data_IF_310852961875
#
_entry.id   IF_310852961875
#
_cell.length_a   1.000
_cell.length_b   1.000
_cell.length_c   1.000
_cell.angle_alpha   90.00
_cell.angle_beta   90.00
_cell.angle_gamma   90.00
#
_symmetry.space_group_name_H-M   'P 1'
#
loop_
_entity.id
_entity.type
_entity.pdbx_description
1 polymer ?
#
# COMPACT_ATOMS: atom_id res chain seq x y z
N UNK A 1 -26.47 -1.27 -15.95
CA UNK A 1 -25.72 -1.11 -17.16
C UNK A 1 -25.01 -2.04 -17.67
N UNK A 2 -24.49 -2.39 -18.94
CA UNK A 2 -23.39 -3.37 -19.16
C UNK A 2 -22.11 -2.70 -19.24
N UNK A 3 -20.99 -2.84 -18.56
CA UNK A 3 -20.25 -1.88 -19.33
C UNK A 3 -18.68 -2.93 -19.83
N UNK A 4 -19.39 -4.36 -19.90
CA UNK A 4 -18.97 -5.00 -20.45
C UNK A 4 -18.57 -4.93 -22.22
N UNK A 5 -19.20 -4.19 -23.18
CA UNK A 5 -18.99 -4.50 -24.47
C UNK A 5 -17.95 -3.83 -25.16
N UNK A 6 -17.48 -2.02 -24.15
CA UNK A 6 -16.36 -1.60 -24.77
C UNK A 6 -14.83 -1.84 -24.86
N UNK A 7 -14.58 -2.75 -23.62
CA UNK A 7 -13.34 -3.39 -23.43
C UNK A 7 -12.82 -4.15 -24.31
N UNK A 8 -13.69 -5.59 -24.95
CA UNK A 8 -12.94 -6.14 -25.24
C UNK A 8 -12.28 -6.18 -26.89
N UNK A 9 -12.78 -5.03 -27.57
CA UNK A 9 -12.18 -4.67 -28.89
C UNK A 9 -10.73 -4.01 -28.59
N UNK A 10 -10.51 -3.48 -27.08
CA UNK A 10 -9.40 -2.66 -26.95
C UNK A 10 -7.88 -3.96 -26.72
N UNK A 11 -8.73 -4.95 -25.47
CA UNK A 11 -7.46 -6.31 -24.89
C UNK A 11 -7.33 -6.98 -26.53
N UNK A 12 -7.85 -7.32 -27.11
CA UNK A 12 -7.68 -8.05 -28.57
C UNK A 12 -6.69 -7.39 -29.20
N UNK A 13 -6.94 -5.63 -29.52
CA UNK A 13 -5.81 -5.10 -29.85
C UNK A 13 -4.82 -4.86 -29.49
N UNK A 14 -4.44 -5.08 -28.02
CA UNK A 14 -3.30 -4.91 -27.01
C UNK A 14 -2.61 -5.93 -27.22
N UNK A 15 -3.19 -7.17 -26.70
CA UNK A 15 -2.82 -8.49 -26.86
C UNK A 15 -2.25 -8.99 -28.60
N UNK A 16 -2.48 -8.70 -29.53
CA UNK A 16 -1.92 -8.68 -30.75
C UNK A 16 -0.98 -7.97 -30.80
N UNK A 17 -0.81 -6.75 -30.66
CA UNK A 17 -0.03 -5.70 -31.09
C UNK A 17 1.45 -6.18 -30.12
N UNK A 18 1.52 -5.99 -28.45
CA UNK A 18 2.32 -6.69 -27.43
C UNK A 18 2.59 -8.17 -27.50
N UNK A 19 1.90 -9.27 -27.78
CA UNK A 19 2.34 -10.86 -27.98
C UNK A 19 1.99 -11.42 -28.97
N UNK A 20 1.77 -10.76 -30.37
CA UNK A 20 1.68 -11.38 -31.25
C UNK A 20 0.49 -12.53 -31.20
N UNK A 21 -0.91 -12.33 -30.32
CA UNK A 21 -1.60 -13.08 -30.01
C UNK A 21 -3.35 -12.83 -29.85
N UNK A 22 -3.97 -13.43 -29.90
CA UNK A 22 -5.36 -13.43 -30.12
C UNK A 22 -5.91 -13.72 -28.96
N UNK A 23 -7.28 -12.97 -28.58
CA UNK A 23 -7.90 -12.70 -27.34
C UNK A 23 -8.58 -14.07 -27.17
N UNK A 24 -8.65 -15.21 -26.91
CA UNK A 24 -9.45 -16.27 -26.74
C UNK A 24 -10.89 -15.92 -25.64
N UNK A 25 -10.55 -15.60 -24.49
CA UNK A 25 -11.56 -14.96 -23.51
C UNK A 25 -10.97 -13.77 -22.16
N UNK A 26 -11.81 -13.22 -21.83
CA UNK A 26 -11.35 -12.28 -21.02
C UNK A 26 -12.53 -12.02 -19.59
N UNK A 27 -11.90 -11.76 -18.44
CA UNK A 27 -13.06 -11.57 -17.01
C UNK A 27 -12.32 -10.52 -16.26
N UNK A 28 -12.77 -9.19 -15.99
CA UNK A 28 -12.79 -8.64 -15.04
C UNK A 28 -12.05 -9.73 -13.70
N UNK A 29 -11.13 -9.46 -12.93
CA UNK A 29 -10.35 -9.80 -11.94
C UNK A 29 -10.37 -8.66 -10.64
N UNK A 30 -10.19 -7.35 -10.54
CA UNK A 30 -10.05 -6.46 -10.07
C UNK A 30 -10.33 -5.36 -10.18
N UNK A 31 -11.53 -4.88 -9.43
CA UNK A 31 -11.62 -3.01 -10.22
C UNK A 31 -11.00 -2.28 -8.74
N UNK A 32 -9.90 -2.17 -8.43
CA UNK A 32 -9.10 -0.89 -7.79
C UNK A 32 -9.63 0.23 -8.05
N UNK A 33 -9.17 1.02 -7.23
CA UNK A 33 -9.53 2.48 -6.98
C UNK A 33 -8.84 3.03 -8.26
N UNK A 34 -7.75 2.95 -8.82
CA UNK A 34 -6.34 3.52 -9.38
C UNK A 34 -6.40 2.80 -10.74
N UNK A 35 -7.04 1.60 -11.18
CA UNK A 35 -6.53 0.09 -11.71
C UNK A 35 -7.92 -0.41 -12.48
N UNK A 36 -7.85 -1.12 -13.76
CA UNK A 36 -8.64 -2.21 -13.73
C UNK A 36 -8.00 -3.49 -14.13
N UNK A 37 -8.32 -4.37 -14.19
CA UNK A 37 -7.62 -5.77 -13.80
C UNK A 37 -8.15 -6.85 -14.41
N UNK A 38 -7.88 -7.36 -15.93
CA UNK A 38 -8.20 -8.32 -16.37
C UNK A 38 -7.66 -9.48 -16.78
N UNK A 39 -7.84 -10.89 -16.47
CA UNK A 39 -7.26 -12.15 -16.63
C UNK A 39 -7.86 -12.47 -18.30
N UNK A 40 -6.91 -12.53 -18.93
CA UNK A 40 -7.30 -12.10 -20.37
C UNK A 40 -6.84 -14.09 -20.60
N UNK A 41 -7.38 -15.04 -21.26
CA UNK A 41 -6.97 -16.06 -21.82
C UNK A 41 -6.67 -15.95 -23.42
N UNK A 42 -5.10 -16.24 -23.91
CA UNK A 42 -4.69 -16.48 -24.67
C UNK A 42 -5.20 -17.32 -25.97
N UNK A 43 -5.85 -17.24 -27.30
CA UNK A 43 -5.43 -17.76 -28.47
C UNK A 43 -4.09 -19.08 -28.77
N UNK A 44 -3.94 -20.28 -28.89
CA UNK A 44 -3.11 -20.83 -29.55
C UNK A 44 -1.56 -20.04 -29.24
N UNK A 45 -0.85 -20.45 -28.43
CA UNK A 45 0.58 -20.32 -28.19
C UNK A 45 1.56 -21.64 -28.59
N UNK A 46 3.09 -21.33 -28.44
CA UNK A 46 3.61 -22.59 -28.01
C UNK A 46 3.68 -22.68 -26.99
N UNK A 47 4.32 -24.43 -26.23
CA UNK A 47 4.48 -24.80 -25.15
C UNK A 47 4.88 -24.10 -24.42
N UNK A 48 5.60 -23.02 -24.63
CA UNK A 48 6.52 -22.19 -23.28
C UNK A 48 6.05 -21.17 -22.96
N UNK A 49 5.10 -20.57 -23.70
CA UNK A 49 4.35 -19.49 -23.53
C UNK A 49 3.37 -19.24 -22.39
N UNK A 50 2.63 -18.51 -21.82
CA UNK A 50 1.53 -18.20 -21.02
C UNK A 50 0.31 -18.67 -21.64
N UNK A 51 -0.47 -19.16 -21.42
CA UNK A 51 -1.63 -19.47 -21.94
C UNK A 51 -2.84 -18.47 -20.87
N UNK A 52 -2.37 -17.91 -20.07
CA UNK A 52 -3.34 -16.79 -19.28
C UNK A 52 -2.29 -15.51 -18.86
N UNK A 53 -2.95 -14.57 -19.15
CA UNK A 53 -2.22 -13.46 -18.52
C UNK A 53 -3.07 -12.17 -17.86
N UNK A 54 -2.54 -11.62 -16.95
CA UNK A 54 -2.91 -10.59 -16.70
C UNK A 54 -2.60 -9.13 -17.30
N UNK A 55 -4.15 -8.13 -17.78
CA UNK A 55 -4.11 -6.65 -18.01
C UNK A 55 -4.22 -5.88 -17.40
N UNK A 56 -3.33 -4.84 -16.66
CA UNK A 56 -4.18 -3.84 -15.96
C UNK A 56 -3.79 -2.30 -16.61
N UNK A 57 -4.80 -1.83 -16.59
CA UNK A 57 -5.10 -0.70 -16.61
C UNK A 57 -5.02 0.41 -16.20
N UNK A 58 -4.02 1.56 -16.03
CA UNK A 58 -4.05 2.67 -14.69
C UNK A 58 -4.84 3.69 -15.20
N UNK A 59 -5.59 4.24 -14.47
CA UNK A 59 -5.93 5.65 -14.35
C UNK A 59 -5.26 6.69 -14.11
N UNK A 60 -5.36 7.65 -15.26
CA UNK A 60 -4.44 9.51 -14.94
C UNK A 60 -6.09 10.05 -13.85
N UNK A 61 -5.99 10.47 -13.14
CA UNK A 61 -7.02 11.11 -12.56
C UNK A 61 -5.55 12.53 -12.72
N UNK A 62 -6.89 13.32 -13.32
CA UNK A 62 -6.41 14.77 -13.41
C UNK A 62 -5.73 15.43 -11.57
N UNK A 63 -4.66 15.74 -12.12
CA UNK A 63 -4.20 16.34 -10.29
C UNK A 63 -3.20 15.38 -9.66
N UNK A 64 -3.00 14.09 -10.09
CA UNK A 64 -2.17 13.10 -10.08
C UNK A 64 -1.32 12.86 -10.61
N UNK A 65 0.36 13.32 -10.34
CA UNK A 65 1.24 13.18 -10.94
C UNK A 65 2.33 12.06 -10.82
N UNK A 66 0.95 11.16 -10.17
CA UNK A 66 1.93 9.98 -9.78
C UNK A 66 1.99 8.56 -11.51
N UNK A 67 3.20 8.58 -11.87
CA UNK A 67 3.45 7.45 -12.92
C UNK A 67 3.06 5.93 -12.43
N UNK A 68 2.08 5.45 -12.01
CA UNK A 68 1.55 3.85 -11.59
C UNK A 68 2.32 3.15 -12.53
N UNK A 69 2.35 3.68 -14.19
CA UNK A 69 2.24 2.36 -14.84
C UNK A 69 3.93 2.24 -15.48
N UNK A 70 4.29 3.18 -15.18
CA UNK A 70 6.23 3.10 -15.10
C UNK A 70 6.56 2.87 -13.88
N UNK A 71 6.35 3.11 -12.57
CA UNK A 71 6.47 2.65 -11.34
C UNK A 71 6.47 0.81 -11.54
N UNK A 72 5.18 1.02 -11.36
CA UNK A 72 5.31 -0.90 -11.50
C UNK A 72 5.85 -1.72 -12.39
N UNK A 73 5.56 -1.29 -14.07
CA UNK A 73 6.33 -2.16 -14.32
C UNK A 73 7.68 -1.66 -14.56
N UNK A 74 8.22 -0.91 -14.52
CA UNK A 74 9.72 -1.19 -13.94
C UNK A 74 10.46 -1.38 -12.61
N UNK A 75 9.41 -1.40 -11.60
CA UNK A 75 9.78 -2.33 -10.04
C UNK A 75 9.67 -3.89 -10.54
N UNK A 76 8.33 -4.42 -10.93
CA UNK A 76 8.35 -5.73 -11.52
C UNK A 76 9.95 -6.40 -12.37
N UNK A 77 10.37 -5.60 -13.44
CA UNK A 77 11.30 -5.72 -14.33
C UNK A 77 12.50 -5.38 -13.65
N UNK A 78 12.90 -4.82 -12.27
CA UNK A 78 14.09 -4.93 -11.65
C UNK A 78 14.28 -6.08 -10.67
N UNK A 79 12.83 -6.59 -9.97
CA UNK A 79 12.28 -7.87 -9.23
C UNK A 79 12.97 -8.58 -9.86
N UNK A 80 12.73 -8.90 -11.28
CA UNK A 80 12.76 -10.36 -11.75
C UNK A 80 13.96 -10.37 -12.46
N UNK A 81 15.01 -8.75 -12.50
CA UNK A 81 16.23 -8.88 -13.09
C UNK A 81 17.23 -9.66 -12.11
N UNK A 82 16.52 -9.21 -10.79
CA UNK A 82 17.76 -9.24 -9.39
C UNK A 82 17.20 -10.87 -8.79
N UNK A 83 16.25 -11.69 -9.86
CA UNK A 83 16.38 -13.08 -9.30
C UNK A 83 14.87 -13.31 -8.86
N UNK A 84 13.83 -12.43 -7.94
CA UNK A 84 12.49 -12.51 -7.30
C UNK A 84 11.45 -12.95 -8.14
N UNK A 85 11.02 -13.90 -7.25
CA UNK A 85 9.95 -15.16 -8.46
C UNK A 85 8.91 -14.80 -7.10
N UNK A 86 8.69 -14.61 -6.37
CA UNK A 86 7.48 -14.04 -5.67
C UNK A 86 6.44 -12.79 -5.89
N UNK A 87 6.74 -12.29 -7.01
CA UNK A 87 6.10 -11.43 -8.18
C UNK A 87 5.41 -11.71 -9.36
N UNK A 88 5.00 -11.33 -10.05
CA UNK A 88 4.17 -11.43 -11.63
C UNK A 88 5.79 -11.17 -12.25
N UNK A 89 5.90 -11.48 -13.47
CA UNK A 89 6.49 -11.50 -14.44
C UNK A 89 5.62 -10.24 -15.19
N UNK A 90 6.67 -9.50 -15.53
CA UNK A 90 6.62 -8.58 -16.44
C UNK A 90 6.67 -8.61 -17.78
N UNK A 91 5.52 -8.68 -18.55
CA UNK A 91 5.27 -9.29 -19.97
C UNK A 91 5.69 -8.34 -21.15
N UNK A 92 4.75 -7.32 -21.01
CA UNK A 92 4.70 -6.15 -21.52
C UNK A 92 4.38 -4.65 -21.52
N UNK A 93 4.39 -3.69 -21.58
CA UNK A 93 3.79 -2.30 -21.76
C UNK A 93 3.57 -1.54 -22.80
N UNK A 94 1.98 -1.53 -23.03
CA UNK A 94 1.60 -0.28 -24.32
C UNK A 94 1.15 0.94 -23.26
N UNK A 95 2.20 1.92 -23.09
CA UNK A 95 2.16 3.84 -22.79
C UNK A 95 1.36 4.54 -23.17
N UNK A 96 0.79 4.22 -24.47
CA UNK A 96 -0.36 4.74 -25.32
C UNK A 96 -1.47 4.87 -24.91
N UNK A 97 -1.69 3.44 -24.61
CA UNK A 97 -3.17 2.73 -24.01
C UNK A 97 -3.34 2.81 -22.26
N UNK A 98 -2.21 3.36 -21.34
CA UNK A 98 -1.92 3.30 -20.03
C UNK A 98 -2.11 1.80 -19.22
N UNK A 99 -1.70 0.90 -20.10
CA UNK A 99 -1.33 -0.51 -19.19
C UNK A 99 -0.43 -0.99 -19.90
N UNK A 100 -0.67 -2.42 -19.08
CA UNK A 100 0.89 -3.76 -18.70
C UNK A 100 0.03 -4.62 -19.18
N UNK A 101 0.78 -5.57 -19.30
CA UNK A 101 0.52 -7.09 -19.26
C UNK A 101 1.85 -7.51 -18.08
N UNK A 102 0.95 -8.37 -17.75
CA UNK A 102 1.66 -9.24 -16.40
C UNK A 102 1.35 -10.99 -16.66
N UNK A 103 2.10 -11.43 -15.90
CA UNK A 103 2.21 -12.96 -15.52
C UNK A 103 1.03 -13.28 -14.69
N UNK A 104 -0.21 -13.95 -15.26
CA UNK A 104 -1.11 -14.57 -14.46
C UNK A 104 -0.89 -15.51 -13.16
N UNK A 105 -0.73 -15.01 -12.15
CA UNK A 105 -0.46 -15.93 -10.65
C UNK A 105 -2.02 -16.57 -10.36
N UNK A 106 -1.96 -18.08 -10.39
CA UNK A 106 -3.15 -18.69 -10.17
C UNK A 106 -2.65 -18.78 -8.85
N UNK A 107 -4.40 -18.96 -7.94
CA UNK A 107 -4.22 -18.71 -6.69
C UNK A 107 -5.72 -18.19 -5.96
N UNK A 108 -5.51 -18.11 -5.22
CA UNK A 108 -6.72 -17.07 -4.08
C UNK A 108 -6.28 -15.85 -3.27
N UNK A 109 -6.77 -14.48 -3.43
CA UNK A 109 -6.75 -13.99 -2.99
C UNK A 109 -6.30 -14.45 -0.81
N UNK A 110 -5.70 -13.64 0.00
CA UNK A 110 -5.60 -14.12 1.29
C UNK A 110 -6.83 -13.27 1.76
N UNK A 111 -7.58 -13.74 2.48
CA UNK A 111 -8.11 -13.10 2.86
C UNK A 111 -8.69 -12.51 4.40
N UNK A 112 -8.97 -11.20 4.73
CA UNK A 112 -9.07 -10.82 6.28
C UNK A 112 -9.20 -11.62 7.10
N UNK A 113 -8.69 -11.93 7.67
CA UNK A 113 -8.55 -12.73 9.19
C UNK A 113 -8.01 -14.48 8.99
N UNK A 114 -7.92 -14.41 7.31
CA UNK A 114 -7.11 -15.61 7.23
C UNK A 114 -5.92 -16.06 6.75
N UNK A 115 -5.16 -15.25 7.23
CA UNK A 115 -3.41 -15.16 7.40
C UNK A 115 -3.08 -15.97 8.31
N UNK A 116 -2.05 -16.95 8.16
CA UNK A 116 -1.60 -17.66 9.09
C UNK A 116 0.20 -17.44 9.59
N UNK A 117 0.53 -18.09 10.70
CA UNK A 117 1.85 -17.78 10.89
C UNK A 117 3.11 -17.88 9.57
N UNK A 118 3.14 -18.59 8.78
CA UNK A 118 3.65 -18.91 7.97
C UNK A 118 3.33 -17.92 6.72
N UNK A 119 2.55 -17.21 6.59
CA UNK A 119 1.83 -16.45 6.12
C UNK A 119 2.72 -14.86 6.22
N UNK A 120 3.11 -14.60 7.80
CA UNK A 120 3.71 -13.41 8.47
C UNK A 120 4.81 -13.60 7.86
N UNK A 121 5.45 -15.24 7.87
CA UNK A 121 7.01 -15.41 8.22
C UNK A 121 7.47 -15.28 6.72
N UNK A 122 6.40 -15.71 5.75
CA UNK A 122 7.09 -15.12 4.28
C UNK A 122 6.57 -13.56 3.69
N UNK A 123 6.18 -12.73 4.42
CA UNK A 123 5.90 -11.43 3.84
C UNK A 123 7.38 -10.79 4.54
N UNK A 124 7.66 -11.55 5.68
CA UNK A 124 8.87 -10.95 6.50
C UNK A 124 10.20 -11.10 5.78
N UNK A 125 10.52 -12.43 5.22
CA UNK A 125 11.22 -12.97 4.20
C UNK A 125 11.05 -12.26 2.76
N UNK A 126 10.39 -11.67 2.61
CA UNK A 126 9.99 -10.87 1.14
C UNK A 126 10.57 -9.57 1.28
N UNK A 127 10.42 -8.90 2.61
CA UNK A 127 11.00 -7.33 3.14
C UNK A 127 12.54 -7.50 3.06
N UNK A 128 12.88 -9.04 3.75
CA UNK A 128 14.00 -9.49 4.07
C UNK A 128 15.14 -8.61 2.75
N UNK A 129 14.17 -10.26 1.59
CA UNK A 129 15.03 -9.95 0.39
C UNK A 129 14.54 -8.51 -0.24
N UNK A 130 13.90 -8.03 -0.38
CA UNK A 130 14.03 -6.49 -1.14
C UNK A 130 15.15 -5.40 -0.47
N UNK A 131 15.35 -5.71 1.08
CA UNK A 131 16.55 -5.10 1.91
C UNK A 131 17.68 -5.28 1.30
N UNK A 132 17.75 -6.67 0.95
CA UNK A 132 19.09 -7.27 0.17
C UNK A 132 19.51 -6.73 -1.29
N UNK A 133 18.46 -6.05 -1.54
CA UNK A 133 18.71 -5.56 -3.42
C UNK A 133 18.74 -4.21 -3.11
N UNK A 134 19.26 -3.54 -1.97
CA UNK A 134 19.58 -1.87 -2.00
C UNK A 134 20.78 -1.81 -2.75
N UNK A 135 21.66 -2.54 -2.91
CA UNK A 135 22.95 -2.54 -3.74
C UNK A 135 22.92 -3.12 -4.76
N UNK A 136 21.80 -3.97 -5.61
CA UNK A 136 21.75 -4.23 -6.45
C UNK A 136 21.95 -3.80 -7.73
N UNK A 137 22.27 -4.10 -9.21
CA UNK A 137 21.85 -3.11 -9.93
C UNK A 137 20.93 -3.25 -10.51
N UNK A 138 20.54 -1.22 -11.07
CA UNK A 138 19.48 -1.25 -11.18
C UNK A 138 18.37 -0.41 -9.89
N UNK A 139 19.23 -0.34 -8.91
CA UNK A 139 18.58 0.13 -7.24
C UNK A 139 18.80 1.34 -7.77
N UNK A 140 19.62 2.00 -8.16
CA UNK A 140 19.99 3.76 -8.10
C UNK A 140 18.80 4.41 -8.82
N UNK A 141 18.43 3.69 -9.83
CA UNK A 141 16.94 4.04 -10.94
C UNK A 141 15.54 4.17 -9.97
N UNK A 142 15.67 3.63 -9.01
CA UNK A 142 14.76 3.59 -8.00
C UNK A 142 14.65 4.71 -7.39
N UNK A 143 13.07 5.19 -7.37
CA UNK A 143 12.95 6.52 -6.74
C UNK A 143 12.28 6.45 -5.40
N UNK A 144 12.36 7.24 -4.44
CA UNK A 144 11.58 7.46 -3.18
C UNK A 144 9.88 6.33 -3.90
N UNK A 145 9.18 6.41 -2.49
CA UNK A 145 8.23 5.26 -2.31
C UNK A 145 7.35 6.76 -2.67
N UNK A 146 6.10 6.32 -3.46
CA UNK A 146 5.06 7.60 -3.49
C UNK A 146 4.25 8.26 -2.17
N UNK A 147 4.73 7.08 -1.00
CA UNK A 147 4.26 8.07 0.37
C UNK A 147 5.29 7.77 1.45
N UNK A 148 6.48 7.80 0.46
CA UNK A 148 7.53 7.64 1.60
C UNK A 148 7.72 9.01 2.53
N UNK A 149 7.89 8.56 3.56
CA UNK A 149 8.56 9.98 4.71
C UNK A 149 9.46 9.25 5.09
N UNK A 150 11.00 10.20 5.32
CA UNK A 150 12.03 10.32 5.39
C UNK A 150 12.36 11.13 6.84
N UNK A 151 11.49 12.06 7.35
CA UNK A 151 11.37 13.03 8.53
C UNK A 151 10.37 12.57 9.20
N UNK A 152 10.36 12.95 10.71
CA UNK A 152 9.20 12.96 11.59
C UNK A 152 8.03 13.83 10.95
N UNK A 153 9.14 15.02 10.91
CA UNK A 153 8.18 16.45 10.32
C UNK A 153 7.32 15.94 9.12
N UNK A 154 7.91 15.44 8.00
CA UNK A 154 6.84 14.90 6.72
C UNK A 154 5.50 13.94 7.33
N UNK A 155 6.14 12.95 8.22
CA UNK A 155 4.54 12.22 8.60
C UNK A 155 3.87 13.04 8.91
N UNK A 156 4.30 14.09 9.41
CA UNK A 156 3.08 15.50 10.98
C UNK A 156 2.33 15.95 9.35
N UNK A 157 3.33 16.37 8.46
CA UNK A 157 2.90 17.06 7.01
C UNK A 157 1.80 16.81 6.30
N UNK A 158 1.74 15.00 6.29
CA UNK A 158 1.77 14.15 5.18
C UNK A 158 -0.35 14.06 6.32
N UNK A 159 -0.38 14.33 7.56
CA UNK A 159 -1.53 13.96 8.30
C UNK A 159 -2.55 15.30 8.07
N UNK A 160 -1.40 16.71 8.46
CA UNK A 160 -2.19 17.83 8.38
C UNK A 160 -2.71 17.94 7.04
N UNK A 161 -1.94 17.40 6.13
CA UNK A 161 -2.35 17.69 4.51
C UNK A 161 -3.60 16.97 4.59
N UNK A 162 -3.87 15.65 4.32
CA UNK A 162 -5.27 15.01 4.65
C UNK A 162 -5.93 15.83 5.85
N UNK A 163 -5.89 16.20 6.81
CA UNK A 163 -7.39 16.47 7.63
C UNK A 163 -7.53 17.92 7.06
N UNK A 164 -6.86 18.90 6.49
CA UNK A 164 -6.78 19.95 5.76
C UNK A 164 -8.10 19.46 4.32
N UNK A 165 -7.75 18.79 3.53
CA UNK A 165 -8.93 18.38 2.57
C UNK A 165 -10.15 17.54 2.97
N UNK A 166 -9.91 16.88 4.37
CA UNK A 166 -11.02 16.44 5.02
C UNK A 166 -11.99 17.53 5.45
N UNK A 167 -11.43 18.79 5.99
CA UNK A 167 -12.58 19.98 6.14
C UNK A 167 -12.92 20.73 4.91
N UNK A 168 -12.46 20.90 3.71
CA UNK A 168 -12.26 21.05 2.82
C UNK A 168 -14.02 20.20 2.17
N UNK A 169 -13.92 19.52 2.33
CA UNK A 169 -15.26 18.45 1.88
C UNK A 169 -16.33 18.45 2.36
N UNK A 170 -16.98 19.63 2.41
CA UNK A 170 -18.19 19.93 2.84
C UNK A 170 -19.54 19.92 2.19
N UNK A 171 -20.35 19.67 1.93
CA UNK A 171 -21.28 19.61 1.01
C UNK A 171 -22.44 20.45 2.01
N UNK A 172 -23.16 21.78 1.73
CA UNK A 172 -24.21 22.38 2.40
C UNK A 172 -25.76 21.04 2.67
N UNK A 173 -25.44 21.20 3.81
CA UNK A 173 -26.74 20.17 4.43
C UNK A 173 -26.20 18.52 4.60
N UNK A 174 -24.94 18.84 4.36
CA UNK A 174 -24.72 17.42 5.00
C UNK A 174 -24.24 16.81 6.41
N UNK A 175 -24.93 15.88 7.03
CA UNK A 175 -25.33 16.15 8.31
C UNK A 175 -24.19 14.79 9.42
N UNK A 176 -23.72 13.99 8.60
CA UNK A 176 -22.44 13.47 8.89
C UNK A 176 -21.04 13.74 8.96
N UNK A 177 -21.13 15.01 7.45
CA UNK A 177 -20.03 15.81 7.16
C UNK A 177 -19.67 16.64 8.10
N UNK A 178 -20.63 17.02 8.24
CA UNK A 178 -20.67 18.38 9.91
C UNK A 178 -19.88 17.50 11.40
N UNK A 179 -20.60 16.26 11.49
CA UNK A 179 -20.64 15.73 12.39
C UNK A 179 -18.59 15.01 12.40
N UNK A 180 -18.28 15.02 11.44
CA UNK A 180 -16.80 14.56 11.11
C UNK A 180 -16.27 15.95 11.47
N UNK A 181 -16.75 17.21 11.15
CA UNK A 181 -15.87 18.47 11.56
C UNK A 181 -15.89 18.05 13.23
N UNK A 182 -16.77 18.38 13.63
CA UNK A 182 -16.99 18.60 15.03
C UNK A 182 -16.17 17.35 15.99
N UNK A 183 -15.67 16.01 15.27
CA UNK A 183 -15.19 15.32 15.54
C UNK A 183 -13.53 15.51 15.40
N UNK A 184 -13.46 15.83 14.36
CA UNK A 184 -12.16 16.65 14.14
C UNK A 184 -11.07 17.28 15.00
N UNK A 185 -12.45 18.55 15.22
CA UNK A 185 -12.51 19.56 16.13
C UNK A 185 -12.10 18.94 17.59
N UNK A 186 -13.00 18.66 18.47
CA UNK A 186 -13.19 17.95 19.26
C UNK A 186 -12.27 16.76 20.05
N UNK A 187 -12.12 16.03 19.18
CA UNK A 187 -11.47 14.78 19.38
C UNK A 187 -9.74 14.65 18.71
N UNK A 188 -9.87 14.49 17.67
CA UNK A 188 -8.83 14.15 16.63
C UNK A 188 -7.60 15.57 16.43
N UNK A 189 -8.06 16.50 16.66
CA UNK A 189 -7.01 17.84 16.89
C UNK A 189 -6.01 17.62 17.61
N UNK A 190 -7.26 17.57 19.01
CA UNK A 190 -6.35 18.02 20.33
C UNK A 190 -5.25 16.46 20.39
N UNK A 191 -5.88 15.30 20.03
CA UNK A 191 -5.14 13.62 20.45
C UNK A 191 -3.64 13.85 19.75
N UNK A 192 -4.10 14.71 17.91
CA UNK A 192 -2.82 14.81 17.00
C UNK A 192 -1.23 16.07 17.69
N UNK A 193 -1.98 16.78 18.40
CA UNK A 193 -0.74 17.34 19.06
C UNK A 193 -0.28 16.63 20.16
N UNK A 194 -0.78 16.50 21.09
CA UNK A 194 -0.76 15.28 21.70
C UNK A 194 0.90 14.50 21.44
N UNK A 195 -0.15 13.39 20.75
CA UNK A 195 0.78 12.33 19.69
C UNK A 195 1.98 13.33 19.26
N UNK A 196 1.85 13.98 18.53
CA UNK A 196 3.36 14.77 17.77
C UNK A 196 3.92 15.21 18.89
N UNK A 197 3.81 16.05 20.23
CA UNK A 197 4.26 16.11 21.49
C UNK A 197 5.35 14.92 21.85
N UNK A 198 4.37 14.04 22.27
CA UNK A 198 4.95 12.79 22.57
C UNK A 198 5.89 12.10 21.52
N UNK A 199 5.78 12.33 20.57
CA UNK A 199 6.79 12.02 19.13
C UNK A 199 7.83 12.78 19.36
N UNK A 200 7.75 13.83 19.54
CA UNK A 200 9.34 15.16 19.48
C UNK A 200 9.82 14.70 20.63
N UNK A 201 9.34 14.86 21.82
CA UNK A 201 10.49 14.44 23.29
C UNK A 201 10.52 13.16 23.09
N UNK A 202 9.96 11.75 22.57
CA UNK A 202 10.67 10.49 22.86
C UNK A 202 11.36 10.36 21.78
N UNK A 203 11.64 10.59 20.13
CA UNK A 203 12.53 11.27 19.45
C UNK A 203 13.48 11.87 19.80
N UNK A 204 13.57 12.51 20.58
CA UNK A 204 15.24 13.29 21.26
C UNK A 204 15.55 12.49 22.09
N UNK A 205 14.89 11.66 22.94
CA UNK A 205 15.64 11.24 23.98
C UNK A 205 16.01 9.74 23.42
N UNK A 206 16.21 9.17 21.77
CA UNK A 206 16.50 8.45 21.00
C UNK A 206 17.63 8.61 20.64
N UNK A 207 17.86 10.39 20.13
CA UNK A 207 19.19 10.74 19.64
C UNK A 207 18.14 10.85 17.83
N UNK A 208 16.68 11.08 18.08
CA UNK A 208 16.20 10.98 16.69
C UNK A 208 15.64 12.36 16.34
N UNK A 209 16.37 13.41 15.53
CA UNK A 209 15.85 14.48 15.38
C UNK A 209 14.76 14.82 14.69
N UNK A 210 13.65 15.50 14.70
CA UNK A 210 12.26 15.56 14.14
C UNK A 210 12.13 15.87 12.55
N UNK A 211 13.15 16.82 12.32
CA UNK A 211 13.56 17.24 10.86
C UNK A 211 14.27 16.63 9.97
N UNK A 212 15.64 15.37 10.60
CA UNK A 212 16.50 15.02 10.38
C UNK A 212 16.07 13.32 9.90
N UNK A 213 16.60 13.86 8.41
CA UNK A 213 16.30 12.57 7.30
C UNK A 213 16.59 11.12 8.35
N UNK A 214 16.15 9.95 7.91
CA UNK A 214 16.81 8.94 7.83
C UNK A 214 18.02 8.62 6.78
N UNK A 215 18.92 7.88 7.38
CA UNK A 215 20.40 7.88 6.60
C UNK A 215 19.95 6.94 5.60
N UNK A 216 20.72 7.63 4.49
CA UNK A 216 20.31 6.70 3.18
C UNK A 216 20.51 5.12 3.26
N UNK A 217 21.37 4.48 3.81
CA UNK A 217 21.99 2.94 4.12
C UNK A 217 20.93 2.68 4.95
N UNK A 218 20.03 3.55 6.13
CA UNK A 218 18.89 2.95 6.40
C UNK A 218 17.90 2.24 6.08
N UNK A 219 17.69 3.31 4.85
CA UNK A 219 16.10 3.05 4.05
C UNK A 219 16.31 1.73 2.93
N UNK A 220 15.09 1.22 3.16
CA UNK A 220 14.71 -0.10 2.54
C UNK A 220 14.16 0.25 1.20
N UNK A 221 14.27 -0.73 0.27
CA UNK A 221 12.94 -0.84 -0.88
C UNK A 221 11.82 -1.35 -0.34
N UNK A 222 10.51 -0.68 -0.72
CA UNK A 222 9.36 -1.22 0.16
C UNK A 222 8.10 -1.00 -1.29
N UNK A 223 7.47 -2.01 -0.94
CA UNK A 223 6.12 -1.85 -2.03
C UNK A 223 5.45 -0.81 -1.76
N UNK A 224 5.25 -0.43 -0.42
CA UNK A 224 4.62 1.29 0.18
C UNK A 224 3.25 1.05 0.67
N UNK A 225 2.37 -0.08 0.04
CA UNK A 225 1.23 -0.74 0.32
C UNK A 225 1.38 -1.61 0.23
N UNK A 226 2.12 -2.20 0.94
CA UNK A 226 2.50 -3.98 1.98
C UNK A 226 1.61 -4.30 3.08
N UNK A 227 0.56 -5.82 2.45
CA UNK A 227 -0.39 -6.23 3.42
C UNK A 227 -0.69 -7.88 1.97
N UNK A 228 -2.22 -8.18 2.99
CA UNK A 228 -2.56 -9.62 2.65
C UNK A 228 -3.50 -9.10 1.71
N UNK A 229 -4.11 -8.01 1.29
CA UNK A 229 -4.95 -7.70 0.73
C UNK A 229 -4.20 -6.76 -1.04
N UNK A 230 -2.80 -7.29 -0.75
CA UNK A 230 -2.03 -7.33 -2.42
C UNK A 230 -1.09 -8.47 -2.42
N UNK A 231 -1.84 -9.98 -1.78
CA UNK A 231 -1.43 -11.11 -1.85
C UNK A 231 -1.93 -12.20 -2.04
N UNK A 232 -1.06 -12.89 -3.32
CA UNK A 232 -2.49 -14.34 -3.91
C UNK A 232 -1.62 -15.65 -3.11
N UNK A 233 -2.39 -16.33 -2.59
CA UNK A 233 -1.82 -17.58 -1.93
C UNK A 233 -2.09 -18.62 -3.35
N UNK A 234 -1.07 -19.36 -3.72
CA UNK A 234 -0.27 -20.03 -5.00
C UNK A 234 -1.00 -21.57 -4.28
N UNK A 235 -1.21 -22.62 -5.45
CA UNK A 235 -1.86 -23.91 -4.59
C UNK A 235 -0.98 -24.61 -3.85
N UNK A 236 0.36 -24.03 -4.10
CA UNK A 236 1.36 -24.59 -3.57
C UNK A 236 1.49 -24.12 -2.08
N UNK A 237 0.86 -23.49 -1.59
CA UNK A 237 1.23 -22.59 -0.88
C UNK A 237 1.96 -21.14 -0.47
N UNK A 238 2.82 -21.09 -1.34
CA UNK A 238 3.82 -19.99 -1.53
C UNK A 238 3.04 -18.56 -1.85
N UNK A 239 3.25 -17.64 -1.28
CA UNK A 239 2.74 -16.38 -1.63
C UNK A 239 3.13 -15.77 -2.72
N UNK A 240 2.85 -14.57 -3.50
CA UNK A 240 3.07 -13.86 -4.43
C UNK A 240 2.22 -12.58 -3.81
N UNK A 241 3.28 -11.77 -4.26
CA UNK A 241 3.11 -10.19 -3.91
C UNK A 241 2.73 -9.44 -4.90
N UNK A 242 1.31 -8.85 -4.97
CA UNK A 242 0.82 -8.26 -6.42
C UNK A 242 0.95 -6.54 -5.84
N UNK A 243 0.59 -5.73 -6.85
CA UNK A 243 0.78 -4.23 -7.47
C UNK A 243 1.50 -3.31 -6.14
N UNK A 244 2.76 -3.29 -6.97
CA UNK A 244 3.76 -2.50 -6.67
C UNK A 244 3.54 -0.95 -7.81
N UNK A 245 2.75 -0.63 -7.45
CA UNK A 245 1.96 1.29 -8.00
C UNK A 245 2.71 2.15 -7.41
N UNK A 246 3.20 1.93 -5.95
CA UNK A 246 3.81 3.09 -5.40
C UNK A 246 5.05 3.29 -5.14
N UNK A 247 5.36 1.25 -5.37
CA UNK A 247 7.11 0.62 -4.49
C UNK A 247 8.25 2.15 -4.96
N UNK A 248 9.50 1.75 -4.24
CA UNK A 248 10.33 2.52 -4.03
C UNK A 248 11.08 2.70 -3.09
N UNK A 249 12.25 3.51 -2.76
CA UNK A 249 12.84 3.52 -1.35
C UNK A 249 11.82 4.55 -0.16
N UNK A 250 12.16 3.70 0.69
CA UNK A 250 11.39 4.01 1.82
C UNK A 250 11.93 3.97 3.63
N UNK A 251 11.19 4.37 4.51
CA UNK A 251 11.59 4.12 5.61
C UNK A 251 11.32 2.87 6.16
N UNK A 252 12.38 1.33 6.84
CA UNK A 252 11.36 0.43 6.78
C UNK A 252 10.50 0.11 8.54
N UNK A 253 10.94 1.79 9.34
CA UNK A 253 9.89 1.98 10.03
C UNK A 253 8.99 1.87 9.49
N UNK A 254 8.52 2.42 8.82
CA UNK A 254 7.05 3.02 7.90
C UNK A 254 6.36 1.81 7.49
N UNK A 255 7.31 0.93 6.99
CA UNK A 255 7.02 -0.41 6.44
C UNK A 255 6.68 -1.50 7.22
N UNK A 256 7.05 -1.23 8.27
CA UNK A 256 6.76 -2.06 9.34
C UNK A 256 5.12 -1.79 10.40
N UNK A 257 5.25 -0.60 10.14
CA UNK A 257 4.23 0.11 11.40
C UNK A 257 2.84 0.19 10.44
N UNK A 258 3.28 0.46 9.05
CA UNK A 258 2.24 0.05 8.36
C UNK A 258 1.30 -1.30 7.51
N UNK A 259 1.96 -1.92 8.16
CA UNK A 259 1.47 -3.51 8.41
C UNK A 259 0.91 -3.86 9.05
N UNK A 260 1.35 -3.54 10.79
CA UNK A 260 0.89 -3.48 12.06
C UNK A 260 -0.52 -2.89 12.18
N UNK A 261 -0.48 -2.19 11.33
CA UNK A 261 -1.71 -0.73 11.82
C UNK A 261 -2.76 -0.55 10.43
N UNK A 262 -2.63 -1.47 9.32
CA UNK A 262 -3.38 -1.57 7.95
C UNK A 262 -4.64 -2.45 8.55
N UNK A 263 -6.17 -1.71 8.23
CA UNK A 263 -7.22 -1.97 9.30
C UNK A 263 -7.77 -3.41 8.17
N UNK A 264 -7.37 -3.33 6.69
CA UNK A 264 -7.89 -4.32 5.99
C UNK A 264 -7.31 -5.93 6.10
N UNK A 265 -6.18 -5.68 7.01
CA UNK A 265 -5.42 -6.94 7.51
C UNK A 265 -5.83 -8.03 8.53
N UNK A 266 -6.70 -7.67 9.25
CA UNK A 266 -7.68 -8.37 10.33
C UNK A 266 -6.80 -9.28 11.14
N UNK A 267 -5.44 -8.49 11.20
CA UNK A 267 -4.04 -9.66 12.29
C UNK A 267 -4.83 -9.76 13.86
N UNK A 268 -4.67 -10.91 14.51
CA UNK A 268 -4.87 -10.66 15.72
C UNK A 268 -3.51 -10.51 16.16
N UNK A 269 -3.34 -10.59 17.32
CA UNK A 269 -2.24 -9.51 18.36
C UNK A 269 -1.18 -10.38 18.10
N UNK A 270 -1.26 -11.90 18.17
CA UNK A 270 -0.72 -12.97 18.47
C UNK A 270 0.58 -12.99 17.01
N UNK A 271 -0.14 -12.30 15.65
CA UNK A 271 0.43 -12.93 14.63
C UNK A 271 1.06 -10.55 14.35
N UNK A 272 0.68 -9.70 14.82
CA UNK A 272 1.11 -8.91 15.01
C UNK A 272 2.59 -8.88 15.97
N UNK A 273 2.88 -8.95 16.94
CA UNK A 273 3.83 -9.47 17.82
C UNK A 273 4.84 -10.47 17.07
N UNK A 274 4.19 -11.67 16.07
CA UNK A 274 5.48 -12.64 14.91
C UNK A 274 5.98 -11.94 14.19
N UNK A 275 5.03 -10.46 13.64
CA UNK A 275 6.04 -9.95 12.33
C UNK A 275 6.79 -8.96 13.01
N UNK A 276 6.49 -8.55 14.14
CA UNK A 276 6.77 -7.14 14.68
C UNK A 276 8.32 -7.88 14.92
N UNK A 277 8.32 -8.70 15.68
CA UNK A 277 9.51 -9.58 16.08
C UNK A 277 10.62 -9.78 14.87
N UNK A 278 10.01 -10.42 13.75
CA UNK A 278 10.79 -10.89 12.69
C UNK A 278 11.03 -9.95 12.32
N UNK A 279 10.43 -8.71 11.88
CA UNK A 279 10.62 -7.73 10.96
C UNK A 279 11.87 -7.02 11.67
N UNK A 280 11.61 -6.66 12.87
CA UNK A 280 13.02 -6.31 13.46
C UNK A 280 14.10 -6.64 13.69
N UNK A 281 14.48 -8.25 13.52
CA UNK A 281 15.36 -8.59 13.29
C UNK A 281 15.86 -8.89 12.14
N UNK A 282 14.94 -8.84 11.02
CA UNK A 282 15.64 -8.88 9.72
C UNK A 282 16.23 -7.61 9.45
N UNK A 283 15.49 -6.63 9.84
CA UNK A 283 16.68 -5.04 9.76
C UNK A 283 17.36 -5.01 10.71
N UNK A 284 17.99 -5.91 11.68
CA UNK A 284 18.93 -5.70 12.96
C UNK A 284 20.40 -4.42 12.33
N UNK A 285 20.42 -4.56 10.97
CA UNK A 285 21.38 -3.58 10.55
C UNK A 285 21.44 -2.41 10.87
N UNK A 286 19.84 -2.26 10.91
CA UNK A 286 19.48 -0.44 11.12
C UNK A 286 19.45 -0.68 12.76
N UNK A 287 20.12 -0.20 13.31
CA UNK A 287 20.33 0.20 15.15
C UNK A 287 19.15 1.12 15.40
N UNK A 288 18.73 2.54 14.62
CA UNK A 288 17.81 2.94 15.58
C UNK A 288 16.13 2.31 15.19
N UNK A 289 16.43 1.52 14.60
CA UNK A 289 14.94 0.91 13.98
C UNK A 289 14.17 0.62 14.85
N UNK A 290 13.88 -0.07 16.19
CA UNK A 290 12.98 -0.15 17.05
C UNK A 290 13.04 1.01 18.02
N UNK A 291 13.83 1.69 18.12
CA UNK A 291 13.48 3.49 18.81
C UNK A 291 12.16 4.23 17.47
N UNK A 292 12.81 4.28 16.25
CA UNK A 292 11.80 4.91 15.01
C UNK A 292 10.55 4.13 15.23
N UNK A 293 10.46 2.55 15.10
CA UNK A 293 9.48 2.05 14.84
C UNK A 293 8.53 2.94 15.55
N UNK A 294 8.88 2.48 17.02
CA UNK A 294 8.21 3.22 18.47
C UNK A 294 7.38 4.55 18.25
N UNK A 295 8.52 5.61 17.88
CA UNK A 295 8.24 6.89 17.19
C UNK A 295 6.92 7.03 16.30
N UNK A 296 7.19 6.20 15.27
CA UNK A 296 6.80 6.72 13.58
C UNK A 296 4.79 6.02 14.11
N UNK A 297 4.82 4.89 15.28
CA UNK A 297 3.83 4.33 15.00
C UNK A 297 2.39 4.96 15.01
N UNK A 298 2.25 5.72 15.91
CA UNK A 298 1.49 6.61 16.80
C UNK A 298 1.15 8.09 15.66
N UNK A 299 2.22 8.50 14.80
CA UNK A 299 2.20 9.18 13.70
C UNK A 299 1.20 8.53 12.67
N UNK A 300 1.95 7.79 12.06
CA UNK A 300 1.20 6.83 11.41
C UNK A 300 -0.52 6.19 11.47
N UNK A 301 -0.65 6.32 12.70
CA UNK A 301 -1.84 5.85 12.96
C UNK A 301 -2.77 6.94 12.91
N UNK A 302 -2.59 8.27 13.34
CA UNK A 302 -2.89 8.92 12.76
C UNK A 302 -3.22 9.43 11.51
N UNK A 303 -2.41 8.84 10.36
CA UNK A 303 -2.14 9.03 8.77
C UNK A 303 -3.54 8.00 8.99
N UNK A 304 -3.84 6.83 9.28
CA UNK A 304 -4.48 5.82 8.95
C UNK A 304 -5.68 6.03 9.18
N UNK A 305 -5.96 6.86 10.25
CA UNK A 305 -7.47 7.50 10.62
C UNK A 305 -7.76 8.34 9.45
N UNK A 306 -6.81 9.12 8.95
CA UNK A 306 -7.44 9.84 8.51
C UNK A 306 -7.83 9.35 6.52
N UNK A 307 -7.30 8.27 6.60
CA UNK A 307 -7.00 7.34 4.82
C UNK A 307 -8.48 6.25 5.41
N UNK A 308 -8.87 6.25 6.40
CA UNK A 308 -9.76 5.59 6.67
C UNK A 308 -11.46 6.52 6.52
N UNK A 309 -10.99 7.61 6.52
CA UNK A 309 -12.34 8.96 5.76
C UNK A 309 -11.98 9.20 4.80
N UNK A 310 -11.64 8.85 3.84
CA UNK A 310 -10.90 9.37 2.39
C UNK A 310 -12.51 9.31 1.51
N UNK A 311 -13.77 8.73 2.10
CA UNK A 311 -15.12 8.58 1.29
C UNK A 311 -15.64 10.11 1.65
N UNK A 312 -15.41 10.35 2.46
CA UNK A 312 -15.49 11.85 2.64
C UNK A 312 -14.83 13.30 1.56
N UNK A 313 -14.09 12.98 1.24
CA UNK A 313 -13.35 13.62 0.07
C UNK A 313 -14.04 13.80 -1.17
N UNK A 314 -14.20 14.68 -1.74
CA UNK A 314 -14.74 15.49 -3.05
C UNK A 314 -14.83 14.74 -4.29
N UNK A 315 -13.69 13.68 -4.42
CA UNK A 315 -13.12 13.08 -5.53
C UNK A 315 -13.80 11.82 -5.56
N UNK A 316 -14.25 11.09 -4.17
CA UNK A 316 -15.54 9.90 -4.06
C UNK A 316 -16.78 10.16 -4.11
N UNK A 317 -17.22 11.46 -3.73
CA UNK A 317 -18.44 11.73 -3.68
C UNK A 317 -19.16 11.12 -4.71
N UNK A 318 -18.75 10.86 -5.67
CA UNK A 318 -19.76 9.39 -6.42
C UNK A 318 -19.87 8.05 -6.39
N UNK A 319 -18.74 8.28 -5.29
CA UNK A 319 -18.85 6.40 -4.95
C UNK A 319 -19.13 5.88 -3.85
N UNK A 320 -19.35 6.97 -2.69
CA UNK A 320 -19.64 7.11 -1.65
C UNK A 320 -21.31 7.53 -1.38
N UNK A 321 -21.97 6.22 -0.77
CA UNK A 321 -23.15 6.86 -0.10
C UNK A 321 -22.92 7.23 1.15
N UNK A 322 -24.41 7.68 2.01
CA UNK A 322 -24.00 8.21 3.40
C UNK A 322 -23.83 7.03 4.51
N UNK A 323 -24.46 5.45 4.34
CA UNK A 323 -24.28 4.49 4.93
C UNK A 323 -22.85 4.16 4.91
N UNK A 324 -21.98 4.29 3.73
CA UNK A 324 -20.63 3.89 3.47
C UNK A 324 -19.86 4.97 4.36
N UNK A 325 -20.16 6.36 4.52
CA UNK A 325 -19.31 7.51 5.14
C UNK A 325 -19.68 7.03 6.58
N UNK A 326 -21.08 6.87 6.84
CA UNK A 326 -20.80 6.46 8.55
C UNK A 326 -20.36 5.54 9.03
N UNK A 327 -20.21 4.47 7.96
CA UNK A 327 -19.77 3.44 8.45
C UNK A 327 -18.14 3.24 8.92
N UNK A 328 -17.76 4.04 7.92
CA UNK A 328 -15.70 4.35 7.84
C UNK A 328 -15.54 5.69 8.83
N UNK A 329 -16.68 6.50 8.99
CA UNK A 329 -16.53 7.35 10.24
C UNK A 329 -16.64 6.80 11.60
N UNK A 330 -17.29 5.51 11.71
CA UNK A 330 -17.11 4.74 12.85
C UNK A 330 -15.97 4.11 12.90
N UNK A 331 -15.61 3.32 12.46
CA UNK A 331 -14.19 2.71 12.24
C UNK A 331 -13.42 3.91 12.29
N UNK A 332 -13.02 4.49 11.63
CA UNK A 332 -12.33 5.87 12.24
C UNK A 332 -12.12 6.21 13.89
N UNK A 333 -13.45 6.20 14.43
CA UNK A 333 -13.53 6.74 15.80
C UNK A 333 -13.03 5.61 16.62
N UNK A 334 -13.33 4.38 16.28
CA UNK A 334 -12.94 3.42 16.93
C UNK A 334 -11.44 2.82 17.14
N UNK A 335 -11.21 3.44 15.62
CA UNK A 335 -9.70 3.31 15.35
C UNK A 335 -8.48 4.12 16.17
N UNK A 336 -9.41 5.19 16.21
CA UNK A 336 -8.82 6.47 17.04
C UNK A 336 -8.53 6.34 18.56
N UNK A 337 -9.44 5.25 19.10
CA UNK A 337 -9.76 5.57 20.61
C UNK A 337 -8.67 4.36 21.23
N UNK A 338 -8.69 3.23 19.98
CA UNK A 338 -7.50 2.13 20.39
C UNK A 338 -5.86 2.75 20.36
N UNK A 339 -6.24 3.92 19.53
CA UNK A 339 -4.68 4.20 18.91
C UNK A 339 -3.98 5.25 20.76
N UNK A 340 -4.76 6.38 21.10
CA UNK A 340 -5.39 7.21 22.28
C UNK A 340 -4.90 6.26 23.44
N UNK A 341 -5.38 4.77 23.61
CA UNK A 341 -4.69 4.34 24.86
C UNK A 341 -3.71 3.48 25.34
N UNK A 342 -3.13 3.22 23.98
CA UNK A 342 -1.76 2.55 23.54
C UNK A 342 -0.91 2.96 22.49
N UNK A 343 -0.51 4.58 22.36
CA UNK A 343 0.38 5.15 21.62
C UNK A 343 1.54 4.92 22.41
N UNK A 344 1.53 5.04 23.83
CA UNK A 344 2.67 5.78 24.79
C UNK A 344 3.69 4.35 25.03
N UNK A 345 2.73 3.31 24.56
CA UNK A 345 3.17 2.36 25.52
C UNK A 345 2.40 0.93 24.64
N UNK A 346 3.62 0.71 23.79
CA UNK A 346 3.11 0.09 22.05
C UNK A 346 3.49 -1.22 22.53
N UNK A 347 2.70 -2.60 22.78
CA UNK A 347 2.94 -4.02 23.23
C UNK A 347 3.45 -4.48 21.89
N UNK A 348 3.21 -3.91 20.82
CA UNK A 348 4.39 -4.73 19.67
C UNK A 348 5.72 -4.32 19.25
N UNK A 349 5.78 -2.88 20.29
CA UNK A 349 7.29 -2.34 19.34
C UNK A 349 8.02 -1.99 20.86
N UNK A 350 7.91 -2.43 22.15
CA UNK A 350 8.45 -2.30 22.83
C UNK A 350 9.96 -2.85 23.00
#
# INVERSE_FOLDING_TARGET
MSISSTIAPDLQAICRTALSRDVAASAPIGTGRNSRVFRVELSDGMRHEPAQVVVKFYRRDAGDVRDRLGTEFGTLKFLWQNGMRSVPRPIAVAPDRECAIYEFIAGEPVSPGAATAEDVDASVAFLAALRQLRGARGSEAVRPASEACFTLGEIVASVDQRVARLRSATSAGDDVARRLHDWIDATFAPLRDEIVEWCARTAGSCGIGFDDPIDREARTLSPSDFGFHNVIRRPDGSLAFVDFEYFGWDDPAKTIVDYLLHPGMALDDRLKHRFAERALAAFADVRSLPARARVVYPLFGLKWTAILLNDFLPERASQSDGDRRTTQFANARTFVAGLAGAYADNAFLS
#
